data_IF_604905833464
#
_entry.id   IF_604905833464
#
_cell.length_a   1.000
_cell.length_b   1.000
_cell.length_c   1.000
_cell.angle_alpha   90.00
_cell.angle_beta   90.00
_cell.angle_gamma   90.00
#
_symmetry.space_group_name_H-M   'P 1'
#
loop_
_entity.id
_entity.type
_entity.pdbx_description
1 polymer ?
#
# COMPACT_ATOMS: atom_id res chain seq x y z
N UNK A 1 -19.74 22.16 -7.64
CA UNK A 1 -18.37 22.45 -6.62
C UNK A 1 -17.68 20.44 -6.43
N UNK A 2 -16.58 20.17 -7.28
CA UNK A 2 -16.12 18.48 -6.96
C UNK A 2 -16.19 18.58 -5.54
N UNK A 3 -16.38 17.67 -5.25
CA UNK A 3 -15.93 16.94 -3.77
C UNK A 3 -14.66 17.37 -2.76
N UNK A 4 -13.57 17.04 -4.18
CA UNK A 4 -12.15 17.01 -3.52
C UNK A 4 -12.12 18.20 -2.75
N UNK A 5 -12.74 19.33 -2.96
CA UNK A 5 -12.75 21.05 -2.58
C UNK A 5 -13.20 20.99 -0.98
N UNK A 6 -14.48 19.84 -1.03
CA UNK A 6 -14.89 20.36 0.19
C UNK A 6 -14.09 19.59 1.07
N UNK A 7 -13.31 18.07 0.76
CA UNK A 7 -12.46 17.35 1.35
C UNK A 7 -11.07 18.33 2.08
N UNK A 8 -10.82 18.81 0.95
CA UNK A 8 -9.33 20.26 1.44
C UNK A 8 -10.01 21.10 2.39
N UNK A 9 -11.05 21.90 2.17
CA UNK A 9 -11.73 22.93 3.33
C UNK A 9 -11.96 22.41 4.29
N UNK A 10 -12.68 21.33 4.64
CA UNK A 10 -12.82 20.79 6.18
C UNK A 10 -11.42 20.17 6.59
N UNK A 11 -10.92 20.08 5.78
CA UNK A 11 -9.08 19.41 6.61
C UNK A 11 -8.50 20.80 6.85
N UNK A 12 -9.24 21.95 7.20
CA UNK A 12 -8.57 23.27 7.77
C UNK A 12 -9.61 23.81 8.92
N UNK A 13 -10.13 22.57 9.07
CA UNK A 13 -11.07 23.00 10.67
C UNK A 13 -10.48 22.18 11.84
N UNK A 14 -9.82 23.47 12.35
CA UNK A 14 -9.39 22.83 13.53
C UNK A 14 -9.80 21.60 14.70
N UNK A 15 -9.52 20.28 14.79
CA UNK A 15 -10.56 19.06 15.93
C UNK A 15 -11.32 18.79 14.82
N UNK A 16 -11.85 18.52 13.12
CA UNK A 16 -12.66 17.92 12.14
C UNK A 16 -10.55 17.01 11.69
N UNK A 17 -10.89 15.78 12.14
CA UNK A 17 -9.69 14.72 11.56
C UNK A 17 -10.86 14.12 10.37
N UNK A 18 -9.91 13.01 10.30
CA UNK A 18 -10.20 12.24 9.29
C UNK A 18 -11.46 11.27 9.44
N UNK A 19 -11.69 10.48 10.83
CA UNK A 19 -12.68 10.09 11.59
C UNK A 19 -13.85 10.88 11.23
N UNK A 20 -14.20 12.31 12.03
CA UNK A 20 -14.95 13.19 11.62
C UNK A 20 -15.37 13.52 10.26
N UNK A 21 -14.79 13.63 8.99
CA UNK A 21 -15.33 14.17 7.82
C UNK A 21 -15.74 12.19 7.11
N UNK A 22 -14.80 11.30 7.23
CA UNK A 22 -15.59 10.25 7.16
C UNK A 22 -17.16 10.08 8.48
N UNK A 23 -17.01 10.45 8.98
CA UNK A 23 -18.63 10.73 9.85
C UNK A 23 -19.56 11.42 8.66
N UNK A 24 -19.28 12.89 8.97
CA UNK A 24 -20.08 13.73 7.90
C UNK A 24 -20.23 13.32 6.54
N UNK A 25 -19.31 12.55 5.72
CA UNK A 25 -19.55 11.91 4.34
C UNK A 25 -20.83 10.97 4.40
N UNK A 26 -20.77 9.67 5.63
CA UNK A 26 -21.89 8.83 6.13
C UNK A 26 -23.04 9.45 6.08
N UNK A 27 -23.03 10.51 6.80
CA UNK A 27 -24.37 11.05 7.41
C UNK A 27 -24.89 11.80 6.50
N UNK A 28 -24.06 12.63 5.56
CA UNK A 28 -25.01 13.37 4.38
C UNK A 28 -24.54 13.27 3.15
N UNK A 29 -23.82 12.31 2.75
CA UNK A 29 -23.47 11.82 1.26
C UNK A 29 -22.66 12.38 1.02
N UNK A 30 -22.35 13.40 0.87
CA UNK A 30 -21.00 14.36 0.25
C UNK A 30 -20.72 15.71 1.73
N UNK A 31 -19.15 15.28 1.22
CA UNK A 31 -18.85 16.69 2.88
C UNK A 31 -19.39 17.76 1.82
N UNK A 32 -19.31 17.97 0.63
CA UNK A 32 -20.32 19.29 0.24
C UNK A 32 -21.90 19.94 0.79
N UNK A 33 -22.48 18.86 0.77
CA UNK A 33 -23.52 18.80 1.78
C UNK A 33 -23.72 19.13 3.16
N UNK A 34 -22.50 18.59 3.81
CA UNK A 34 -22.26 18.87 5.04
C UNK A 34 -21.81 19.84 5.47
N UNK A 35 -21.09 20.47 4.23
CA UNK A 35 -20.97 22.24 4.40
C UNK A 35 -22.02 23.46 4.58
N UNK A 36 -22.78 23.14 3.68
CA UNK A 36 -23.80 23.80 3.81
C UNK A 36 -24.90 23.25 4.86
N UNK A 37 -24.67 22.31 5.53
CA UNK A 37 -25.84 21.77 6.38
C UNK A 37 -25.84 22.65 8.06
N UNK A 38 -26.95 23.44 8.65
CA UNK A 38 -27.19 23.72 9.43
C UNK A 38 -26.24 23.38 11.11
N UNK A 39 -26.01 24.72 11.67
CA UNK A 39 -25.24 23.62 13.08
C UNK A 39 -26.14 22.97 13.67
N UNK A 40 -27.48 22.51 13.71
CA UNK A 40 -28.59 22.11 14.25
C UNK A 40 -28.26 20.81 13.76
N UNK A 41 -28.14 20.09 12.14
CA UNK A 41 -27.53 19.28 11.56
C UNK A 41 -26.37 18.48 11.61
N UNK A 42 -25.69 19.62 12.06
CA UNK A 42 -23.97 19.12 12.43
C UNK A 42 -24.12 18.42 13.55
N UNK A 43 -24.63 18.76 14.88
CA UNK A 43 -24.77 18.09 15.76
C UNK A 43 -25.42 16.54 16.21
N UNK A 44 -25.97 16.14 15.14
CA UNK A 44 -26.76 14.87 15.16
C UNK A 44 -25.48 13.84 14.82
N UNK A 45 -24.36 14.43 13.97
CA UNK A 45 -23.20 13.27 13.65
C UNK A 45 -22.41 13.36 15.01
N UNK A 46 -22.09 11.71 15.08
CA UNK A 46 -21.34 11.72 16.01
C UNK A 46 -19.94 12.10 16.72
N UNK A 47 -19.67 12.86 17.60
CA UNK A 47 -18.70 13.47 17.65
C UNK A 47 -18.53 14.82 17.51
N UNK A 48 -19.40 15.40 16.84
CA UNK A 48 -20.08 17.22 16.90
C UNK A 48 -20.42 17.35 17.72
N UNK A 49 -19.31 17.68 19.26
CA UNK A 49 -20.02 18.85 20.33
C UNK A 49 -20.29 19.94 19.98
N UNK A 50 -20.52 20.74 20.68
CA UNK A 50 -20.64 22.34 20.57
C UNK A 50 -19.61 22.71 20.07
N UNK A 51 -18.30 22.79 20.96
CA UNK A 51 -17.35 23.32 20.54
C UNK A 51 -17.05 22.88 18.76
N UNK A 52 -16.66 21.87 18.30
CA UNK A 52 -16.27 21.91 17.17
C UNK A 52 -16.81 22.42 16.14
N UNK A 53 -19.10 22.23 16.80
CA UNK A 53 -19.56 23.01 15.78
C UNK A 53 -19.46 24.24 15.79
N UNK A 54 -19.01 25.09 16.42
CA UNK A 54 -19.01 26.38 16.43
C UNK A 54 -17.76 26.76 16.14
N UNK A 55 -16.86 26.14 15.87
CA UNK A 55 -14.94 25.96 15.70
C UNK A 55 -15.83 25.88 13.75
N UNK A 56 -16.46 25.02 13.65
CA UNK A 56 -16.99 24.49 12.21
C UNK A 56 -17.65 25.89 11.58
N UNK A 57 -18.76 26.66 11.89
CA UNK A 57 -19.41 27.83 11.30
C UNK A 57 -18.91 28.85 11.61
N UNK A 58 -17.65 29.16 12.61
CA UNK A 58 -16.86 30.58 12.35
C UNK A 58 -16.07 30.27 10.95
N UNK A 59 -15.33 28.88 10.93
CA UNK A 59 -14.14 28.96 9.89
C UNK A 59 -14.78 28.94 8.85
N UNK A 60 -15.93 28.39 8.43
CA UNK A 60 -16.63 28.33 7.37
C UNK A 60 -17.17 29.44 6.93
N UNK A 61 -17.61 30.53 7.77
CA UNK A 61 -17.86 31.77 7.41
C UNK A 61 -16.66 32.90 6.89
N UNK A 62 -15.28 31.94 7.00
CA UNK A 62 -14.06 32.82 6.52
C UNK A 62 -13.87 32.10 5.22
N UNK A 63 -13.80 30.93 5.52
CA UNK A 63 -13.52 30.10 3.62
C UNK A 63 -14.62 30.36 2.16
N UNK A 64 -14.18 30.93 1.33
CA UNK A 64 -14.77 30.35 0.06
C UNK A 64 -14.14 29.44 -0.19
N UNK A 65 -14.51 28.42 -0.56
CA UNK A 65 -14.30 27.21 -0.91
C UNK A 65 -13.41 27.50 -2.13
N UNK A 66 -13.74 27.90 -3.42
CA UNK A 66 -13.57 27.63 -4.64
C UNK A 66 -12.24 28.89 -4.68
N UNK A 67 -12.41 30.05 -3.76
CA UNK A 67 -11.54 30.68 -3.87
C UNK A 67 -9.95 30.13 -3.14
N UNK A 68 -9.85 29.13 -2.27
CA UNK A 68 -9.21 29.45 -1.14
C UNK A 68 -8.72 27.11 -2.31
N UNK A 69 -9.56 26.64 -2.66
CA UNK A 69 -8.74 25.76 -3.82
C UNK A 69 -7.33 26.44 -4.46
N UNK A 70 -8.26 27.90 -5.63
CA UNK A 70 -7.08 28.21 -6.59
C UNK A 70 -6.18 28.66 -5.96
N UNK A 71 -6.38 29.36 -4.56
CA UNK A 71 -4.49 29.65 -3.85
C UNK A 71 -4.06 28.45 -3.08
N UNK A 72 -5.03 27.40 -2.98
CA UNK A 72 -3.92 26.50 -2.53
C UNK A 72 -3.62 25.60 -3.56
N UNK A 73 -3.56 25.54 -4.72
CA UNK A 73 -3.23 25.04 -5.56
C UNK A 73 -1.70 25.65 -6.27
N UNK A 74 -2.17 26.90 -5.56
CA UNK A 74 -0.19 27.52 -6.55
C UNK A 74 0.40 27.45 -5.52
N UNK A 75 0.61 26.92 -4.16
CA UNK A 75 1.47 26.51 -3.30
C UNK A 75 1.51 24.59 -3.63
N UNK A 76 0.57 24.55 -3.73
CA UNK A 76 0.45 22.81 -3.51
C UNK A 76 -0.32 22.13 -4.49
N UNK A 77 0.10 22.03 -6.04
CA UNK A 77 -0.38 21.67 -7.37
C UNK A 77 -0.77 20.27 -7.12
N UNK A 78 -0.31 19.16 -6.86
CA UNK A 78 0.31 18.06 -6.68
C UNK A 78 -0.55 17.34 -5.33
N UNK A 79 -1.92 17.01 -5.01
CA UNK A 79 -2.40 16.31 -4.16
C UNK A 79 -3.83 15.31 -4.44
N UNK A 80 -4.20 14.63 -3.98
CA UNK A 80 -5.36 13.85 -3.91
C UNK A 80 -6.03 13.79 -2.51
N UNK A 81 -7.45 13.55 -2.81
CA UNK A 81 -8.17 13.74 -1.90
C UNK A 81 -9.24 12.20 -1.95
N UNK A 82 -9.99 11.62 -0.70
CA UNK A 82 -10.78 10.39 -0.63
C UNK A 82 -11.39 10.20 -1.95
N UNK A 83 -11.81 11.82 -1.98
CA UNK A 83 -13.10 11.29 -3.72
C UNK A 83 -12.20 11.58 -4.77
N UNK A 84 -11.02 11.46 -5.16
CA UNK A 84 -10.47 11.50 -6.00
C UNK A 84 -10.29 9.80 -6.85
N UNK A 85 -10.19 9.37 -7.84
CA UNK A 85 -10.27 8.50 -8.14
C UNK A 85 -8.90 7.73 -8.20
N UNK A 86 -7.84 8.55 -7.87
CA UNK A 86 -6.65 7.99 -8.00
C UNK A 86 -5.60 8.18 -6.42
N UNK A 87 -6.92 8.56 -5.23
CA UNK A 87 -6.54 8.44 -4.41
C UNK A 87 -5.77 6.60 -4.08
N UNK A 88 -4.71 6.76 -3.08
CA UNK A 88 -3.99 5.15 -2.91
C UNK A 88 -5.43 4.47 -2.42
N UNK A 89 -5.79 3.46 -2.82
CA UNK A 89 -6.64 2.27 -2.19
C UNK A 89 -6.64 1.58 -0.98
N UNK A 90 -4.78 1.35 -0.96
CA UNK A 90 -4.60 0.51 0.13
C UNK A 90 -5.34 1.42 1.06
N UNK A 91 -4.32 2.93 1.11
CA UNK A 91 -5.12 3.92 2.17
C UNK A 91 -6.64 4.11 2.51
N UNK A 92 -7.39 4.25 1.69
CA UNK A 92 -8.40 4.66 1.65
C UNK A 92 -8.92 3.63 2.19
N UNK A 93 -8.56 2.29 2.34
CA UNK A 93 -9.48 1.15 3.03
C UNK A 93 -8.95 0.86 4.80
N UNK A 94 -7.98 2.05 5.02
CA UNK A 94 -7.46 2.10 6.68
C UNK A 94 -8.52 3.02 7.38
N UNK A 95 -8.97 3.13 8.98
CA UNK A 95 -10.11 3.59 9.37
C UNK A 95 -9.76 5.18 8.93
N UNK A 96 -8.34 5.59 8.86
CA UNK A 96 -8.23 7.13 9.29
C UNK A 96 -7.47 7.33 7.90
N UNK A 97 -7.91 7.61 7.11
CA UNK A 97 -7.35 7.97 5.98
C UNK A 97 -6.91 9.33 5.79
N UNK A 98 -5.87 9.79 5.47
CA UNK A 98 -5.57 11.52 5.28
C UNK A 98 -6.94 11.80 4.50
N UNK A 99 -7.33 13.40 4.52
CA UNK A 99 -7.93 14.08 4.32
C UNK A 99 -7.64 14.42 2.74
N UNK A 100 -6.34 14.88 2.68
CA UNK A 100 -5.59 15.12 1.57
C UNK A 100 -4.31 14.68 2.09
N UNK A 101 -3.78 13.97 0.59
CA UNK A 101 -2.59 13.56 0.67
C UNK A 101 -1.57 14.30 -0.54
N UNK A 102 -0.61 15.18 -0.38
CA UNK A 102 -0.30 15.62 -1.05
C UNK A 102 1.60 14.74 -1.49
N UNK A 103 1.59 14.88 -2.65
CA UNK A 103 3.03 14.44 -3.65
C UNK A 103 3.70 15.16 -3.87
N UNK A 104 4.87 14.56 -4.69
CA UNK A 104 5.95 15.37 -5.34
C UNK A 104 6.28 13.41 -6.17
N UNK A 105 7.35 13.66 -7.20
CA UNK A 105 7.89 12.36 -8.03
C UNK A 105 6.49 11.81 -9.24
N UNK A 106 7.01 10.89 -9.53
CA UNK A 106 6.16 9.88 -10.97
C UNK A 106 5.03 9.09 -10.15
N UNK A 107 3.61 9.58 -10.47
CA UNK A 107 2.73 8.87 -10.25
C UNK A 107 2.85 7.38 -10.70
N UNK A 108 2.68 6.27 -10.26
CA UNK A 108 1.91 4.74 -10.82
C UNK A 108 0.54 4.56 -10.74
N UNK A 109 -0.30 4.48 -11.29
CA UNK A 109 -1.93 3.81 -11.34
C UNK A 109 -1.97 2.84 -10.48
N UNK A 110 -1.37 2.10 -11.27
CA UNK A 110 -1.50 0.32 -10.31
C UNK A 110 -1.15 0.15 -9.13
N UNK A 111 -0.14 1.41 -8.71
CA UNK A 111 0.52 1.44 -7.35
C UNK A 111 -0.95 1.79 -6.15
N UNK A 112 -1.43 3.11 -6.75
CA UNK A 112 -2.60 3.77 -6.34
C UNK A 112 -3.58 2.55 -6.05
N UNK A 113 -3.85 1.90 -7.46
CA UNK A 113 -5.01 0.99 -7.64
C UNK A 113 -4.54 -0.42 -6.50
N UNK A 114 -3.64 -0.53 -6.13
CA UNK A 114 -2.95 -1.62 -5.13
C UNK A 114 -2.65 -3.27 -5.91
N UNK A 115 -2.29 -2.72 -7.35
CA UNK A 115 -1.98 -3.96 -8.34
C UNK A 115 -0.78 -4.09 -7.93
N UNK A 116 0.48 -3.26 -8.08
CA UNK A 116 1.49 -3.44 -7.66
C UNK A 116 1.79 -3.36 -6.08
N UNK A 117 2.77 -4.82 -6.31
CA UNK A 117 2.63 -4.80 -4.91
C UNK A 117 3.34 -3.85 -3.79
N UNK A 118 3.08 -3.33 -2.11
CA UNK A 118 3.88 -2.45 -2.07
C UNK A 118 4.60 -3.27 -0.13
N UNK A 119 5.78 -2.50 0.30
CA UNK A 119 6.10 -3.04 1.29
C UNK A 119 6.76 -2.19 2.20
N UNK A 120 6.24 -1.55 3.30
CA UNK A 120 7.04 -1.10 3.89
C UNK A 120 8.17 -1.95 4.91
N UNK A 121 9.13 -0.77 5.04
CA UNK A 121 10.53 -1.21 5.90
C UNK A 121 10.65 -0.14 7.13
N UNK A 122 10.92 -0.40 8.04
CA UNK A 122 11.44 0.73 8.84
C UNK A 122 11.90 -0.11 10.16
N UNK A 123 12.85 0.62 10.94
CA UNK A 123 13.48 0.39 11.80
C UNK A 123 14.05 1.31 12.66
N UNK A 124 15.31 1.23 13.20
CA UNK A 124 15.72 2.02 14.47
C UNK A 124 16.94 3.10 13.18
N UNK A 125 16.65 4.69 13.80
CA UNK A 125 17.78 5.50 13.21
C UNK A 125 18.97 5.21 13.15
N UNK A 126 19.60 4.41 14.34
CA UNK A 126 20.94 3.83 14.54
C UNK A 126 20.94 2.43 14.27
N UNK A 127 21.03 1.91 13.35
CA UNK A 127 21.31 0.50 13.36
C UNK A 127 22.62 -0.05 12.83
N UNK A 128 22.46 -1.30 13.34
CA UNK A 128 23.92 -2.13 13.24
C UNK A 128 24.38 -2.58 11.94
N UNK A 129 25.25 -3.00 11.66
CA UNK A 129 25.65 -3.09 10.27
C UNK A 129 25.22 -4.96 9.92
N UNK A 130 24.49 -5.37 10.96
CA UNK A 130 23.87 -6.42 10.51
C UNK A 130 22.61 -6.08 10.17
N UNK A 131 21.98 -5.07 11.02
CA UNK A 131 20.37 -4.36 10.51
C UNK A 131 20.77 -4.05 9.40
N UNK A 132 21.79 -3.12 9.05
CA UNK A 132 21.91 -2.58 7.76
C UNK A 132 22.36 -3.32 6.42
N UNK A 133 22.96 -4.29 6.39
CA UNK A 133 23.17 -5.74 5.56
C UNK A 133 22.27 -6.09 4.95
N UNK A 134 21.47 -6.52 6.13
CA UNK A 134 19.69 -7.44 6.01
C UNK A 134 18.78 -6.53 5.34
N UNK A 135 18.67 -5.01 5.63
CA UNK A 135 17.93 -3.87 4.84
C UNK A 135 18.10 -3.94 3.72
N UNK A 136 19.55 -3.72 3.43
CA UNK A 136 19.91 -3.59 1.58
C UNK A 136 19.86 -4.80 1.27
N UNK A 137 19.44 -5.82 1.51
CA UNK A 137 19.95 -7.25 0.88
C UNK A 137 17.89 -7.82 0.58
N UNK A 138 17.52 -7.46 1.50
CA UNK A 138 15.94 -7.70 1.86
C UNK A 138 15.39 -6.45 0.59
N UNK A 139 15.96 -5.24 0.67
CA UNK A 139 15.29 -4.25 -0.15
C UNK A 139 15.13 -4.48 -1.66
N UNK A 140 16.93 -5.13 -2.09
CA UNK A 140 17.34 -5.47 -3.44
C UNK A 140 16.11 -6.01 -4.02
N UNK A 141 16.29 -7.27 -3.00
CA UNK A 141 15.86 -8.42 -3.37
C UNK A 141 14.04 -8.54 -3.86
N UNK A 142 13.20 -7.63 -3.44
CA UNK A 142 11.87 -7.15 -3.48
C UNK A 142 12.21 -6.29 -4.29
N UNK A 143 13.13 -5.45 -4.71
CA UNK A 143 13.20 -4.52 -5.58
C UNK A 143 13.49 -5.14 -7.20
N UNK A 144 13.97 -6.08 -7.35
CA UNK A 144 14.18 -6.61 -8.59
C UNK A 144 12.54 -8.05 -8.53
N UNK A 145 11.85 -7.87 -7.91
CA UNK A 145 11.07 -8.57 -7.94
C UNK A 145 9.66 -7.28 -7.89
N UNK A 146 9.98 -6.21 -8.53
CA UNK A 146 9.12 -5.45 -8.59
C UNK A 146 7.78 -5.16 -7.49
N UNK A 147 8.45 -5.27 -6.26
CA UNK A 147 7.75 -4.77 -5.35
C UNK A 147 8.03 -3.05 -5.25
N UNK A 148 7.15 -2.05 -4.76
CA UNK A 148 7.54 -0.99 -4.36
C UNK A 148 8.07 -0.81 -2.82
N UNK A 149 8.85 -0.12 -2.26
CA UNK A 149 9.38 0.01 -1.23
C UNK A 149 8.21 0.66 -0.89
N UNK A 150 8.13 1.17 0.47
CA UNK A 150 7.39 2.23 1.27
C UNK A 150 8.63 2.45 2.59
N UNK A 151 8.63 3.71 2.94
CA UNK A 151 9.48 4.24 4.02
C UNK A 151 9.18 5.39 4.60
N UNK A 152 9.70 5.88 5.59
CA UNK A 152 9.63 7.13 5.69
C UNK A 152 10.44 8.46 5.75
N UNK A 153 11.80 7.85 5.11
CA UNK A 153 13.21 8.44 4.81
C UNK A 153 13.95 8.94 6.13
N UNK A 154 13.66 8.22 7.42
CA UNK A 154 14.59 8.53 8.46
C UNK A 154 16.16 8.70 8.39
N UNK A 155 16.80 8.99 9.32
CA UNK A 155 18.20 8.10 9.60
C UNK A 155 17.99 6.76 9.58
N UNK A 156 19.28 5.71 9.50
CA UNK A 156 18.85 4.19 9.33
C UNK A 156 18.81 3.85 8.32
N UNK A 157 17.69 2.78 8.93
CA UNK A 157 17.12 1.33 8.38
C UNK A 157 16.01 2.54 7.48
N UNK A 158 15.20 3.38 7.10
CA UNK A 158 14.63 3.69 6.14
C UNK A 158 15.87 4.16 4.91
N UNK A 159 16.60 4.91 5.45
CA UNK A 159 17.48 5.70 4.40
C UNK A 159 18.23 4.01 3.69
N UNK A 160 18.61 3.46 4.25
CA UNK A 160 18.98 2.40 3.65
C UNK A 160 18.00 1.31 2.74
N UNK A 161 16.60 1.46 2.94
CA UNK A 161 15.99 0.64 2.24
C UNK A 161 15.37 1.35 1.42
N UNK A 162 15.45 2.47 1.22
CA UNK A 162 15.49 3.25 -0.07
C UNK A 162 16.40 3.39 -1.00
N UNK A 163 17.81 3.44 -0.35
CA UNK A 163 18.88 3.42 -1.08
C UNK A 163 19.27 2.14 -2.24
N UNK A 164 19.44 1.13 -1.16
CA UNK A 164 19.01 -0.10 -2.04
C UNK A 164 18.05 -0.46 -2.88
N UNK A 165 17.15 -0.40 -2.40
CA UNK A 165 15.66 -0.11 -3.64
C UNK A 165 16.22 0.76 -4.89
N UNK A 166 16.52 1.99 -4.78
CA UNK A 166 16.93 2.46 -5.98
C UNK A 166 18.63 2.23 -6.51
N UNK A 167 19.53 1.47 -6.18
CA UNK A 167 20.52 1.01 -6.23
C UNK A 167 20.27 -0.48 -7.24
N UNK A 168 19.34 -1.24 -6.75
CA UNK A 168 18.70 -1.98 -7.61
C UNK A 168 17.88 -1.57 -8.49
N UNK A 169 17.58 -0.85 -9.28
CA UNK A 169 16.53 -0.05 -10.63
C UNK A 169 15.06 -0.45 -9.45
N UNK A 170 14.80 -0.23 -8.76
CA UNK A 170 13.66 -0.41 -8.07
C UNK A 170 13.05 0.79 -8.01
N UNK A 171 11.94 0.64 -7.71
CA UNK A 171 11.04 2.29 -6.65
C UNK A 171 10.51 1.86 -5.77
N UNK A 172 10.38 3.42 -5.08
CA UNK A 172 10.49 3.27 -3.79
C UNK A 172 9.56 4.50 -3.02
N UNK A 173 8.68 4.94 -2.75
CA UNK A 173 7.88 5.78 -1.73
C UNK A 173 8.20 6.26 -0.60
N UNK A 174 8.31 7.15 -0.46
CA UNK A 174 8.69 8.09 0.71
C UNK A 174 7.69 9.25 1.15
N UNK A 175 7.24 8.82 2.45
CA UNK A 175 6.22 9.18 3.45
C UNK A 175 6.79 9.90 4.33
N UNK A 176 6.76 11.23 3.99
CA UNK A 176 7.21 12.81 5.08
C UNK A 176 6.33 12.61 5.93
N UNK A 177 6.82 13.42 7.21
CA UNK A 177 6.05 14.39 8.30
C UNK A 177 6.32 15.23 8.40
N UNK A 178 6.62 16.32 7.27
CA UNK A 178 7.05 17.54 7.06
C UNK A 178 6.14 17.95 5.64
N UNK A 179 6.17 19.04 4.96
CA UNK A 179 5.94 19.00 4.01
C UNK A 179 6.62 18.21 2.56
N UNK A 180 6.18 17.81 1.53
CA UNK A 180 6.78 17.22 0.23
C UNK A 180 8.03 18.30 -0.07
N UNK A 181 8.18 18.92 0.03
CA UNK A 181 9.36 20.22 -0.04
C UNK A 181 10.60 20.10 0.91
N UNK A 182 9.96 19.82 2.12
CA UNK A 182 10.96 19.83 3.07
C UNK A 182 11.61 18.87 3.71
N UNK A 183 12.75 18.68 3.13
CA UNK A 183 13.36 17.24 3.37
C UNK A 183 14.19 17.26 4.40
N UNK A 184 13.48 15.91 5.58
CA UNK A 184 14.30 16.08 6.70
C UNK A 184 14.52 14.15 7.45
N UNK A 185 15.55 14.31 7.18
CA UNK A 185 17.23 15.11 7.62
C UNK A 185 17.18 15.70 6.45
N UNK A 186 18.15 16.76 6.76
CA UNK A 186 18.46 17.79 5.62
C UNK A 186 19.64 17.25 4.75
N UNK A 187 20.32 16.72 5.43
CA UNK A 187 21.46 15.56 4.69
C UNK A 187 20.85 14.14 3.42
N UNK A 188 19.19 13.77 4.05
CA UNK A 188 18.91 12.83 2.84
C UNK A 188 18.71 13.44 1.55
N UNK A 189 18.91 15.09 1.07
CA UNK A 189 18.81 15.43 0.00
C UNK A 189 18.88 15.05 -1.45
N UNK A 190 20.14 14.18 -1.65
CA UNK A 190 20.33 13.29 -2.53
C UNK A 190 19.49 12.07 -2.87
N UNK A 191 19.39 11.91 -1.58
CA UNK A 191 18.46 10.55 -1.71
C UNK A 191 16.67 11.11 -1.92
N UNK A 192 16.45 11.83 -1.93
CA UNK A 192 14.97 12.85 -1.87
C UNK A 192 15.18 12.92 -3.71
N UNK A 193 16.20 13.84 -4.10
CA UNK A 193 16.01 13.84 -5.55
C UNK A 193 16.19 12.69 -6.38
N UNK A 194 17.08 11.63 -5.94
CA UNK A 194 16.96 10.41 -6.27
C UNK A 194 15.70 9.47 -6.80
N UNK A 195 14.68 9.59 -5.62
CA UNK A 195 12.96 9.13 -5.42
C UNK A 195 12.69 9.85 -6.30
N UNK A 196 13.31 11.49 -6.35
CA UNK A 196 11.72 11.74 -7.25
C UNK A 196 11.89 11.42 -8.93
N UNK A 197 13.07 11.11 -8.88
CA UNK A 197 13.28 10.71 -10.54
C UNK A 197 12.53 9.11 -10.90
N UNK A 198 12.44 8.57 -10.21
CA UNK A 198 11.72 7.25 -10.26
C UNK A 198 10.64 6.87 -9.35
N UNK A 199 10.30 7.47 -7.86
CA UNK A 199 9.61 6.86 -7.09
C UNK A 199 8.53 8.47 -6.80
N UNK A 200 7.86 8.22 -5.67
CA UNK A 200 6.90 9.52 -4.98
C UNK A 200 7.09 9.85 -3.50
N UNK A 201 7.19 11.12 -3.53
CA UNK A 201 6.99 11.36 -1.85
C UNK A 201 5.87 12.03 -1.81
N UNK A 202 5.04 11.45 -0.64
CA UNK A 202 3.81 11.65 0.19
C UNK A 202 3.97 12.19 1.41
N UNK A 203 3.00 13.55 1.50
CA UNK A 203 2.47 14.15 3.01
C UNK A 203 1.07 14.15 3.38
N UNK A 204 0.56 14.03 4.35
CA UNK A 204 -0.60 14.74 5.25
C UNK A 204 -0.12 16.16 5.07
N UNK A 205 1.07 16.80 4.87
CA UNK A 205 1.13 17.83 5.54
C UNK A 205 1.77 18.89 4.21
N UNK A 206 0.86 20.00 4.07
CA UNK A 206 0.92 21.09 2.84
C UNK A 206 2.60 21.46 3.01
N UNK A 207 2.66 21.65 1.33
CA UNK A 207 4.09 22.79 1.45
C UNK A 207 4.46 23.39 2.35
N UNK A 208 5.70 23.55 2.28
CA UNK A 208 7.14 24.14 3.51
C UNK A 208 6.39 24.25 4.95
N UNK A 209 5.64 23.02 5.20
CA UNK A 209 5.55 22.61 6.50
C UNK A 209 6.71 21.87 7.00
N UNK A 210 7.17 22.45 8.14
CA UNK A 210 8.54 21.92 9.08
C UNK A 210 8.18 20.58 9.86
N UNK A 211 9.68 20.44 10.21
CA UNK A 211 9.99 19.37 11.07
C UNK A 211 8.86 19.37 12.59
N UNK A 212 8.03 18.40 12.73
CA UNK A 212 7.24 18.33 14.16
C UNK A 212 7.82 16.96 14.98
N UNK A 213 8.07 16.65 15.53
CA UNK A 213 8.46 15.56 16.80
C UNK A 213 7.33 14.78 16.57
N UNK A 214 5.66 15.61 16.78
CA UNK A 214 4.22 14.89 16.70
C UNK A 214 4.10 14.09 15.64
N UNK A 215 4.59 14.34 14.24
CA UNK A 215 4.21 14.25 13.34
C UNK A 215 4.74 12.98 12.15
N UNK A 216 5.68 12.63 13.13
CA UNK A 216 6.56 11.50 13.02
C UNK A 216 5.57 10.02 13.30
N UNK A 217 5.45 9.68 14.13
CA UNK A 217 4.54 8.83 14.61
C UNK A 217 3.32 9.00 13.92
N UNK A 218 2.67 10.05 13.78
CA UNK A 218 1.34 10.10 12.99
C UNK A 218 1.38 10.07 11.58
N UNK A 219 2.30 10.43 10.65
CA UNK A 219 2.54 9.55 9.81
C UNK A 219 3.14 8.59 9.55
N UNK A 220 3.71 7.45 10.24
CA UNK A 220 3.20 6.20 10.16
C UNK A 220 2.71 5.49 9.99
N UNK A 221 1.43 5.95 10.27
CA UNK A 221 -0.14 4.63 9.99
C UNK A 221 -0.42 5.04 7.96
N UNK A 222 0.66 6.07 7.63
CA UNK A 222 0.12 5.70 6.21
C UNK A 222 1.15 5.35 5.59
N UNK A 223 2.65 4.67 6.44
CA UNK A 223 3.05 4.23 5.57
C UNK A 223 2.54 2.30 5.61
N UNK A 224 2.21 2.50 6.98
CA UNK A 224 1.43 1.04 7.08
C UNK A 224 0.09 0.76 6.03
N UNK A 225 -0.47 1.94 5.96
CA UNK A 225 -1.77 1.87 4.98
C UNK A 225 -1.55 1.84 3.67
N UNK A 226 -0.11 2.29 3.13
CA UNK A 226 0.34 1.85 1.73
C UNK A 226 1.15 0.71 1.67
N UNK A 227 0.92 -0.19 2.41
CA UNK A 227 1.81 -1.66 2.55
C UNK A 227 0.79 -2.32 2.60
N UNK A 228 1.01 -3.49 1.86
CA UNK A 228 0.49 -4.96 2.25
C UNK A 228 0.81 -5.79 3.28
N UNK A 229 2.60 -5.46 3.44
CA UNK A 229 2.98 -6.02 4.48
C UNK A 229 3.53 -4.81 5.30
N UNK A 230 4.57 -4.59 6.56
CA UNK A 230 5.66 -3.91 7.36
C UNK A 230 6.58 -4.82 7.96
N UNK A 231 8.07 -4.97 7.65
CA UNK A 231 9.30 -5.48 7.66
C UNK A 231 9.59 -4.29 8.45
N UNK A 232 9.88 -5.01 9.78
CA UNK A 232 10.80 -4.08 11.19
C UNK A 232 12.05 -5.13 10.80
N UNK A 233 12.91 -4.26 10.77
CA UNK A 233 14.59 -4.82 10.64
C UNK A 233 15.12 -4.49 11.92
N UNK A 234 15.18 -3.52 12.38
CA UNK A 234 15.49 -3.52 13.49
C UNK A 234 15.36 -2.41 14.46
N UNK A 235 15.08 -2.82 15.65
CA UNK A 235 14.46 -2.06 16.53
C UNK A 235 14.29 -1.93 18.04
N UNK A 236 14.96 -1.42 18.96
CA UNK A 236 15.21 -1.21 20.24
C UNK A 236 13.73 -1.41 20.77
N UNK A 237 13.38 -1.43 22.13
CA UNK A 237 12.03 -1.72 23.00
C UNK A 237 11.57 -0.19 22.90
N UNK A 238 11.98 1.20 22.74
CA UNK A 238 11.19 1.97 22.72
C UNK A 238 11.23 2.98 21.08
N UNK A 239 11.51 1.93 20.30
CA UNK A 239 12.04 2.48 18.45
C UNK A 239 10.57 2.76 17.73
N UNK A 240 10.51 4.38 17.71
CA UNK A 240 9.36 4.38 16.64
C UNK A 240 9.09 3.87 15.49
N UNK A 241 9.21 3.07 14.92
CA UNK A 241 9.26 1.44 14.34
C UNK A 241 8.34 0.96 14.98
N UNK A 242 7.73 0.41 15.74
CA UNK A 242 7.25 -0.37 16.60
C UNK A 242 5.48 0.47 16.90
N UNK A 243 5.45 1.54 16.72
CA UNK A 243 4.26 2.44 16.49
C UNK A 243 3.72 1.76 15.25
N UNK A 244 4.93 1.86 13.89
CA UNK A 244 4.55 1.51 12.31
C UNK A 244 3.69 -0.07 12.61
N UNK A 245 4.51 -0.86 13.36
CA UNK A 245 3.93 -2.34 13.39
C UNK A 245 2.98 -2.79 13.76
N UNK A 246 2.62 -1.69 15.39
CA UNK A 246 1.36 -1.87 15.77
C UNK A 246 0.25 -1.33 15.31
N UNK A 247 0.55 -0.04 14.25
CA UNK A 247 -0.63 0.34 13.17
C UNK A 247 -1.09 -1.28 11.92
N UNK A 248 -0.06 -1.67 11.97
CA UNK A 248 -0.18 -2.19 10.75
C UNK A 248 -0.85 -3.21 10.95
N UNK A 249 -1.08 -3.84 12.59
CA UNK A 249 -1.51 -5.09 12.58
C UNK A 249 -2.95 -4.64 12.87
N UNK A 250 -3.22 -3.53 13.41
CA UNK A 250 -4.60 -2.96 13.56
C UNK A 250 -5.17 -2.43 12.18
N UNK A 251 -4.42 -2.21 10.82
CA UNK A 251 -5.15 -2.09 9.45
C UNK A 251 -5.22 -3.86 9.26
N UNK A 252 -4.89 -4.75 10.03
CA UNK A 252 -4.60 -5.95 9.49
C UNK A 252 -3.40 -6.09 8.84
N UNK A 253 -2.59 -5.57 8.32
CA UNK A 253 -1.34 -5.99 7.27
C UNK A 253 -0.76 -6.89 8.08
N UNK A 254 0.12 -7.73 7.43
CA UNK A 254 1.13 -9.21 7.78
C UNK A 254 2.43 -7.73 8.32
N UNK A 255 2.75 -8.39 9.84
CA UNK A 255 4.13 -7.62 10.27
C UNK A 255 5.31 -8.48 10.40
N UNK A 256 6.69 -8.63 9.65
CA UNK A 256 7.74 -9.20 9.61
C UNK A 256 8.71 -8.52 10.45
N UNK A 257 9.11 -9.76 11.16
CA UNK A 257 10.38 -8.65 12.00
C UNK A 257 11.42 -9.43 11.93
N UNK A 258 12.84 -8.94 11.87
CA UNK A 258 13.90 -9.24 11.92
C UNK A 258 14.43 -10.03 13.08
N UNK A 259 15.03 -11.16 13.24
CA UNK A 259 15.29 -11.83 14.18
C UNK A 259 16.87 -11.67 14.30
N UNK A 260 17.66 -11.56 15.68
CA UNK A 260 18.92 -11.73 16.35
C UNK A 260 18.87 -12.67 16.95
N UNK A 261 20.56 -12.45 17.76
CA UNK A 261 20.37 -13.02 18.84
C UNK A 261 19.64 -12.63 20.25
N UNK A 262 19.20 -12.73 21.29
CA UNK A 262 18.46 -12.79 22.38
C UNK A 262 18.67 -12.03 23.40
N UNK A 263 20.39 -11.63 23.14
CA UNK A 263 21.09 -10.79 24.31
C UNK A 263 21.62 -8.82 23.38
N UNK A 264 20.95 -9.59 21.98
CA UNK A 264 20.88 -7.45 21.25
C UNK A 264 20.06 -6.42 21.62
N UNK A 265 20.44 -5.96 22.60
CA UNK A 265 19.23 -5.09 22.69
C UNK A 265 18.80 -3.95 21.73
N UNK A 266 19.42 -4.18 20.61
CA UNK A 266 18.86 -3.40 19.24
C UNK A 266 17.63 -4.17 18.30
N UNK A 267 17.58 -5.03 18.99
CA UNK A 267 16.80 -6.26 18.70
C UNK A 267 15.09 -6.61 19.49
N UNK A 268 15.48 -6.23 20.32
CA UNK A 268 14.75 -6.48 21.47
C UNK A 268 12.98 -5.86 21.23
N UNK A 269 12.77 -5.30 20.08
CA UNK A 269 11.79 -4.61 19.98
C UNK A 269 10.73 -5.43 19.21
N UNK A 270 12.07 -5.99 17.54
CA UNK A 270 11.99 -7.38 16.89
C UNK A 270 11.55 -8.49 17.97
N UNK A 271 12.19 -8.66 18.50
CA UNK A 271 11.60 -9.97 19.88
C UNK A 271 10.60 -10.15 20.21
N UNK A 272 9.99 -9.09 20.91
CA UNK A 272 8.75 -8.88 21.20
C UNK A 272 7.58 -8.82 20.50
N UNK A 273 8.15 -8.39 18.68
CA UNK A 273 6.85 -8.68 18.09
C UNK A 273 6.80 -10.07 17.22
N UNK A 274 8.03 -10.21 17.31
CA UNK A 274 7.82 -12.14 17.61
C UNK A 274 7.14 -13.16 18.35
N UNK A 275 7.36 -12.72 19.87
CA UNK A 275 6.68 -13.28 20.73
C UNK A 275 5.26 -12.97 20.72
N UNK A 276 4.33 -11.84 20.14
CA UNK A 276 3.23 -11.23 19.78
C UNK A 276 2.65 -11.64 18.81
N UNK A 277 2.86 -12.73 18.02
CA UNK A 277 2.51 -12.99 16.33
C UNK A 277 3.32 -12.82 15.13
N UNK A 278 4.02 -11.75 15.43
CA UNK A 278 4.73 -11.05 14.26
C UNK A 278 5.61 -12.60 13.29
N UNK A 279 5.35 -12.50 11.89
CA UNK A 279 5.94 -13.58 11.36
C UNK A 279 7.68 -13.16 11.10
N UNK A 280 8.44 -14.49 11.66
CA UNK A 280 10.12 -13.69 11.34
C UNK A 280 10.52 -13.75 9.77
N UNK A 281 11.09 -13.00 9.71
CA UNK A 281 11.67 -12.39 8.29
C UNK A 281 12.79 -14.28 8.32
N UNK A 282 12.33 -14.82 7.20
CA UNK A 282 13.33 -15.91 7.00
C UNK A 282 14.76 -16.03 6.37
N UNK A 283 15.65 -16.67 6.93
CA UNK A 283 17.01 -17.03 6.18
C UNK A 283 17.13 -16.87 4.65
N UNK A 284 16.32 -17.45 3.96
CA UNK A 284 16.12 -17.61 2.81
C UNK A 284 15.56 -16.68 2.18
N UNK A 285 16.01 -15.53 0.97
CA UNK A 285 15.01 -14.68 0.62
C UNK A 285 13.67 -15.10 -0.80
N UNK A 286 14.17 -16.39 -0.74
CA UNK A 286 12.78 -16.74 -1.64
C UNK A 286 11.56 -17.13 -0.72
N UNK A 287 12.18 -17.50 0.30
CA UNK A 287 10.71 -17.76 1.14
C UNK A 287 10.33 -16.50 1.66
N UNK A 288 10.91 -15.85 1.82
CA UNK A 288 10.26 -14.24 2.07
C UNK A 288 9.39 -13.65 1.16
N UNK A 289 9.91 -13.95 -0.24
CA UNK A 289 9.48 -13.87 -1.29
C UNK A 289 8.10 -14.26 -1.39
N UNK A 290 8.36 -15.21 -1.55
CA UNK A 290 6.81 -16.70 -1.44
C UNK A 290 6.01 -16.17 -0.65
N UNK A 291 6.25 -15.65 1.02
CA UNK A 291 4.80 -15.19 1.54
C UNK A 291 4.46 -13.87 1.68
N UNK A 292 5.81 -13.05 0.73
CA UNK A 292 4.83 -11.99 0.67
C UNK A 292 4.21 -11.88 -0.69
N UNK A 293 4.37 -12.71 -1.37
CA UNK A 293 3.24 -13.17 -2.76
C UNK A 293 3.71 -12.45 -3.90
N UNK A 294 5.33 -13.14 -4.00
CA UNK A 294 6.14 -12.77 -5.30
C UNK A 294 5.94 -14.00 -6.23
N UNK A 295 5.03 -13.71 -7.16
CA UNK A 295 5.26 -14.53 -8.06
C UNK A 295 7.15 -14.94 -8.64
N UNK A 296 7.73 -16.14 -8.76
CA UNK A 296 9.23 -16.25 -9.31
C UNK A 296 9.13 -15.68 -10.89
N UNK A 297 9.89 -14.66 -11.15
CA UNK A 297 10.29 -14.15 -12.38
C UNK A 297 11.21 -15.75 -12.88
N UNK A 298 10.58 -16.48 -13.97
CA UNK A 298 11.29 -17.08 -14.28
C UNK A 298 12.19 -16.66 -15.18
N UNK A 299 13.84 -16.63 -14.30
CA UNK A 299 14.88 -16.16 -15.39
C UNK A 299 14.80 -16.37 -16.94
N UNK A 300 14.19 -15.69 -17.62
CA UNK A 300 14.88 -15.82 -18.93
C UNK A 300 15.97 -15.80 -19.33
N UNK A 301 16.49 -17.06 -19.76
CA UNK A 301 18.10 -17.26 -19.94
C UNK A 301 18.53 -16.32 -21.16
N UNK A 302 19.50 -15.54 -21.01
CA UNK A 302 20.45 -14.63 -22.06
C UNK A 302 19.78 -15.53 -23.83
N UNK A 303 19.42 -14.82 -24.03
CA UNK A 303 19.05 -14.99 -25.57
C UNK A 303 19.75 -13.90 -26.56
N UNK A 304 20.90 -13.81 -26.84
CA UNK A 304 21.82 -12.51 -27.61
C UNK A 304 20.41 -11.84 -28.34
N UNK A 305 20.78 -10.93 -28.85
CA UNK A 305 20.26 -9.43 -29.36
C UNK A 305 19.96 -10.31 -30.82
N UNK A 306 18.57 -10.16 -30.94
CA UNK A 306 18.57 -9.78 -32.81
C UNK A 306 17.17 -9.27 -33.53
N UNK A 307 17.56 -8.38 -34.57
CA UNK A 307 16.94 -7.26 -34.33
C UNK A 307 15.16 -7.18 -34.64
N UNK A 308 14.66 -5.78 -34.78
CA UNK A 308 13.76 -5.57 -34.81
C UNK A 308 13.13 -6.35 -36.19
N UNK A 309 11.82 -6.80 -36.52
CA UNK A 309 10.77 -6.43 -37.01
C UNK A 309 9.19 -6.95 -36.75
N UNK A 310 8.41 -6.29 -36.71
CA UNK A 310 6.97 -6.61 -36.68
C UNK A 310 6.69 -7.99 -37.34
N UNK A 311 5.89 -8.80 -36.79
CA UNK A 311 5.12 -9.85 -37.57
C UNK A 311 3.96 -9.99 -36.56
N UNK A 312 3.17 -10.14 -36.75
CA UNK A 312 2.30 -10.61 -35.67
C UNK A 312 2.42 -12.54 -35.82
N UNK A 313 2.42 -13.07 -34.38
CA UNK A 313 2.33 -14.83 -34.64
C UNK A 313 1.56 -15.23 -33.72
N UNK A 314 0.65 -16.26 -34.06
CA UNK A 314 0.10 -17.24 -33.33
C UNK A 314 0.13 -17.09 -32.24
N UNK A 315 -0.69 -17.73 -31.14
CA UNK A 315 -0.98 -18.05 -29.58
C UNK A 315 -0.21 -19.19 -29.92
N UNK A 316 1.25 -20.17 -29.18
CA UNK A 316 1.37 -21.77 -29.43
C UNK A 316 1.41 -21.88 -27.63
N UNK A 317 0.31 -21.96 -27.71
CA UNK A 317 0.05 -22.80 -26.15
C UNK A 317 0.30 -23.75 -26.31
N UNK A 318 1.27 -24.57 -25.68
CA UNK A 318 1.73 -25.92 -25.62
C UNK A 318 0.88 -27.11 -26.11
N UNK A 319 0.68 -27.82 -27.03
CA UNK A 319 -0.62 -28.94 -27.00
C UNK A 319 -0.91 -29.82 -25.52
N UNK A 320 -2.07 -29.26 -25.16
CA UNK A 320 -2.97 -29.41 -24.00
C UNK A 320 -2.32 -31.48 -24.22
N UNK A 321 -2.08 -31.70 -22.76
CA UNK A 321 -2.46 -33.57 -23.39
C UNK A 321 -3.55 -34.07 -23.69
N UNK A 322 -3.57 -35.47 -23.79
CA UNK A 322 -5.09 -35.94 -24.49
C UNK A 322 -5.60 -36.19 -23.43
N UNK A 323 -6.59 -35.26 -22.90
CA UNK A 323 -7.67 -35.54 -22.19
C UNK A 323 -8.59 -36.06 -22.89
N UNK A 324 -9.56 -36.82 -21.90
CA UNK A 324 -10.80 -37.68 -21.94
C UNK A 324 -11.65 -36.70 -22.20
N UNK A 325 -12.87 -37.42 -22.76
CA UNK A 325 -14.00 -35.92 -23.41
C UNK A 325 -14.35 -35.11 -22.45
N UNK A 326 -14.96 -36.06 -21.11
CA UNK A 326 -15.40 -35.32 -20.16
C UNK A 326 -14.49 -34.01 -19.60
N UNK A 327 -13.05 -34.66 -19.47
CA UNK A 327 -12.06 -33.68 -18.77
C UNK A 327 -12.04 -32.02 -20.08
N UNK A 328 -12.00 -32.48 -20.93
CA UNK A 328 -11.86 -31.68 -21.83
C UNK A 328 -12.92 -30.93 -21.69
N UNK A 329 -14.09 -31.04 -21.75
CA UNK A 329 -15.13 -30.56 -21.58
C UNK A 329 -15.37 -29.33 -20.61
N UNK A 330 -14.95 -30.08 -19.18
CA UNK A 330 -14.65 -29.41 -17.60
C UNK A 330 -13.58 -27.91 -17.88
N UNK A 331 -12.77 -28.47 -18.62
CA UNK A 331 -11.03 -27.91 -18.75
C UNK A 331 -11.44 -26.47 -19.30
N UNK A 332 -12.58 -26.99 -20.69
CA UNK A 332 -12.80 -25.52 -21.26
C UNK A 332 -14.04 -24.82 -20.80
N UNK A 333 -14.83 -25.48 -19.31
CA UNK A 333 -15.58 -24.64 -18.76
C UNK A 333 -14.72 -23.56 -17.55
N UNK A 334 -13.41 -23.83 -17.42
CA UNK A 334 -12.83 -23.42 -16.55
C UNK A 334 -12.31 -22.17 -17.17
N UNK A 335 -12.18 -20.99 -16.76
CA UNK A 335 -10.97 -19.78 -17.43
C UNK A 335 -10.26 -19.59 -16.61
N UNK A 336 -9.40 -18.11 -17.03
CA UNK A 336 -8.12 -18.10 -16.27
C UNK A 336 -8.60 -16.46 -14.91
N UNK A 337 -9.94 -16.78 -15.15
CA UNK A 337 -10.15 -15.63 -14.10
C UNK A 337 -11.15 -16.88 -13.05
N UNK A 338 -11.08 -16.51 -11.67
CA UNK A 338 -11.65 -17.71 -10.78
C UNK A 338 -13.30 -17.30 -11.04
N UNK A 339 -13.63 -18.62 -11.08
CA UNK A 339 -14.95 -18.90 -11.68
C UNK A 339 -15.60 -19.90 -10.17
N UNK A 340 -16.70 -19.49 -9.52
CA UNK A 340 -17.19 -20.65 -8.54
C UNK A 340 -17.87 -22.22 -9.15
N UNK A 341 -17.99 -23.03 -8.25
CA UNK A 341 -18.20 -24.46 -9.08
C UNK A 341 -19.52 -24.38 -9.76
N UNK A 342 -20.83 -24.19 -8.96
CA UNK A 342 -21.74 -23.83 -9.43
C UNK A 342 -21.79 -23.15 -11.28
N UNK A 343 -21.21 -22.41 -11.30
CA UNK A 343 -20.87 -21.37 -12.68
C UNK A 343 -20.32 -22.94 -13.69
N UNK A 344 -18.95 -23.29 -13.22
CA UNK A 344 -18.69 -24.32 -13.59
C UNK A 344 -19.51 -25.14 -14.07
N UNK A 345 -19.98 -25.92 -13.39
CA UNK A 345 -21.32 -27.22 -13.31
C UNK A 345 -22.17 -26.52 -14.77
N UNK A 346 -22.56 -25.66 -14.96
CA UNK A 346 -23.59 -24.80 -15.75
C UNK A 346 -22.90 -24.83 -17.04
N UNK A 347 -22.16 -24.08 -17.13
CA UNK A 347 -20.90 -24.17 -18.30
C UNK A 347 -20.90 -25.14 -19.09
N UNK A 348 -20.37 -26.53 -18.04
CA UNK A 348 -19.96 -27.43 -18.65
C UNK A 348 -20.80 -28.21 -19.17
N UNK A 349 -22.18 -28.18 -18.56
CA UNK A 349 -23.32 -29.22 -18.98
C UNK A 349 -23.70 -29.94 -18.51
N UNK A 350 -22.43 -30.44 -17.58
CA UNK A 350 -22.42 -31.74 -16.91
C UNK A 350 -23.40 -32.49 -15.59
N UNK A 351 -23.18 -33.34 -14.70
CA UNK A 351 -23.66 -33.08 -13.68
C UNK A 351 -22.93 -33.27 -12.49
N UNK A 352 -23.09 -32.53 -11.76
CA UNK A 352 -22.41 -31.93 -10.45
C UNK A 352 -21.04 -32.80 -10.18
N UNK A 353 -21.06 -34.09 -9.74
CA UNK A 353 -20.35 -35.06 -9.63
C UNK A 353 -19.60 -35.33 -10.29
N UNK A 354 -19.60 -35.50 -11.86
CA UNK A 354 -18.99 -35.52 -12.55
C UNK A 354 -18.15 -34.56 -12.82
N UNK A 355 -18.44 -33.06 -12.78
CA UNK A 355 -17.68 -31.89 -12.82
C UNK A 355 -16.76 -31.93 -11.71
N UNK A 356 -17.51 -32.49 -10.18
CA UNK A 356 -16.05 -32.62 -8.84
C UNK A 356 -15.17 -33.28 -9.11
N UNK A 357 -15.37 -34.70 -10.11
CA UNK A 357 -14.32 -35.85 -10.65
C UNK A 357 -13.18 -34.88 -11.54
N UNK A 358 -13.92 -34.71 -12.04
CA UNK A 358 -12.84 -33.60 -13.17
C UNK A 358 -12.47 -32.69 -13.32
N UNK A 359 -12.82 -31.90 -12.42
CA UNK A 359 -11.96 -30.88 -11.42
C UNK A 359 -10.87 -31.39 -10.77
N UNK A 360 -10.98 -32.34 -9.85
CA UNK A 360 -10.00 -32.89 -9.05
C UNK A 360 -8.81 -33.29 -9.63
N UNK A 361 -9.45 -34.29 -10.90
CA UNK A 361 -8.19 -34.77 -11.72
C UNK A 361 -7.33 -33.75 -12.75
N UNK A 362 -7.90 -32.79 -12.90
CA UNK A 362 -7.64 -31.57 -14.03
C UNK A 362 -6.52 -30.61 -12.74
N UNK A 363 -6.99 -30.92 -11.46
CA UNK A 363 -6.10 -30.21 -10.25
C UNK A 363 -4.86 -31.27 -9.57
N UNK A 364 -4.95 -32.85 -9.98
CA UNK A 364 -3.67 -33.32 -10.35
C UNK A 364 -3.06 -33.09 -11.33
N UNK A 365 -3.21 -32.96 -12.38
CA UNK A 365 -2.63 -32.33 -13.48
C UNK A 365 -1.87 -31.45 -13.26
N UNK A 366 -2.44 -30.30 -12.65
CA UNK A 366 -1.73 -29.43 -12.61
C UNK A 366 -2.71 -27.95 -13.42
N UNK A 367 -3.71 -28.56 -14.17
CA UNK A 367 -4.37 -27.62 -15.14
C UNK A 367 -5.11 -26.71 -14.47
N UNK A 368 -5.95 -27.26 -13.62
CA UNK A 368 -6.47 -26.27 -12.79
C UNK A 368 -5.77 -25.94 -11.42
N UNK A 369 -6.15 -25.03 -10.50
CA UNK A 369 -6.12 -24.94 -9.18
C UNK A 369 -7.54 -24.66 -8.46
N UNK A 370 -7.78 -25.25 -7.29
CA UNK A 370 -8.69 -24.76 -5.99
C UNK A 370 -8.74 -23.82 -5.32
N UNK A 371 -9.38 -22.56 -5.13
CA UNK A 371 -8.98 -21.62 -4.42
C UNK A 371 -10.21 -21.65 -3.01
N UNK A 372 -10.21 -21.35 -2.09
CA UNK A 372 -11.13 -21.39 -0.80
C UNK A 372 -12.69 -20.79 -1.54
N UNK A 373 -13.32 -21.56 -0.54
CA UNK A 373 -14.95 -21.08 -1.19
C UNK A 373 -15.53 -22.03 -2.46
N UNK A 374 -14.72 -23.34 -3.04
CA UNK A 374 -15.37 -23.91 -3.78
C UNK A 374 -14.90 -23.10 -5.35
N UNK A 375 -14.07 -22.41 -5.77
CA UNK A 375 -13.72 -21.76 -6.69
C UNK A 375 -12.62 -22.15 -7.00
N UNK A 376 -12.34 -21.76 -8.78
CA UNK A 376 -11.53 -22.98 -9.19
C UNK A 376 -11.22 -21.49 -10.65
N UNK A 377 -9.67 -21.90 -11.08
CA UNK A 377 -9.32 -21.52 -12.11
C UNK A 377 -8.29 -22.30 -12.52
N UNK A 378 -7.87 -21.58 -14.22
CA UNK A 378 -6.85 -22.16 -14.62
C UNK A 378 -5.61 -22.07 -14.09
N UNK A 379 -4.90 -22.90 -14.51
CA UNK A 379 -3.02 -22.57 -14.16
C UNK A 379 -2.92 -22.46 -15.28
#
# INVERSE_FOLDING_TARGET
MEERTFWLVWSQISGVGPILLRRLQQHFGTLGAAWEASPAKLREVEGFGAKTVEAVVGKRSQIDPEKFLQQHLQKNPYFWTPADAEYPRLVLETPNPPAVLYYRGKVQPQENQGITPTVGIVGTRQPSEYGIRWTRRISAALAKQGFTIVSGMADGIDTEAHRACLEAGGRTLAVFGTGVDVVYPSHNRSLYEQILANGLVLSEYSAGTPPDRTRFPARNRIIAGLSRAVLVMEAPKKSGALITAQVANDFRRDVYALSARNDDYNFHGCLNLLVQGAKPIPIELDELLKMLGATPIKETENLGSLPLFAQSLPSNQPPLPDLEPELKQVFQAVSSEVLPFDLIVQKAGLAAGSVSSALLQLELMGLVTQLPGMRYQRC
#
